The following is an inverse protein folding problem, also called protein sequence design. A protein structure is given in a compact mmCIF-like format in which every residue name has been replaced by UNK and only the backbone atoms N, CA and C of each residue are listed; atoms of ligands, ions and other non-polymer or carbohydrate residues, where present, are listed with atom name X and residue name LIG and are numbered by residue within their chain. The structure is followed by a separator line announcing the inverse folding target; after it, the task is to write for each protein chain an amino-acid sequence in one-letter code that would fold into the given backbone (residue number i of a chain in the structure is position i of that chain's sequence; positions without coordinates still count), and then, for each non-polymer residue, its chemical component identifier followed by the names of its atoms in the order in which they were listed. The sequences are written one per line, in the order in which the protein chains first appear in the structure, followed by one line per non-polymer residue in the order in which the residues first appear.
data_IF_572620439410
#
_entry.id   IF_572620439410
#
_cell.length_a   1.000
_cell.length_b   1.000
_cell.length_c   1.000
_cell.angle_alpha   90.00
_cell.angle_beta   90.00
_cell.angle_gamma   90.00
#
_symmetry.space_group_name_H-M   'P 1'
#
loop_
_entity.id
_entity.type
_entity.pdbx_description
1 polymer ?
#
# COMPACT_ATOMS: atom_id res chain seq x y z
N UNK A 1 2.11 -35.46 -26.34
CA UNK A 1 1.31 -34.12 -26.61
C UNK A 1 0.09 -34.04 -25.52
N UNK A 2 -0.06 -33.27 -24.69
CA UNK A 2 -2.01 -33.32 -24.15
C UNK A 2 -2.62 -32.21 -24.97
N UNK A 3 -3.93 -33.23 -25.87
CA UNK A 3 -4.22 -32.85 -26.76
C UNK A 3 -5.47 -31.66 -26.14
N UNK A 4 -5.33 -30.46 -26.81
CA UNK A 4 -6.41 -29.06 -25.98
C UNK A 4 -7.54 -29.29 -26.37
N UNK A 5 -8.01 -30.39 -25.97
CA UNK A 5 -9.59 -30.68 -26.36
C UNK A 5 -10.53 -30.45 -25.55
N UNK A 6 -11.66 -30.41 -26.11
CA UNK A 6 -13.19 -30.30 -25.10
C UNK A 6 -13.85 -31.40 -24.96
N UNK A 7 -13.00 -32.64 -25.97
CA UNK A 7 -13.53 -33.87 -26.06
C UNK A 7 -12.62 -34.92 -25.51
N UNK A 8 -12.99 -36.14 -25.58
CA UNK A 8 -11.89 -37.69 -25.31
C UNK A 8 -12.68 -38.83 -26.48
N UNK A 9 -11.95 -39.00 -27.20
CA UNK A 9 -12.11 -40.67 -27.58
C UNK A 9 -12.40 -41.61 -26.59
N UNK A 10 -13.04 -42.26 -26.59
CA UNK A 10 -13.82 -43.30 -25.80
C UNK A 10 -14.17 -44.47 -26.68
N UNK A 11 -13.47 -45.39 -26.35
CA UNK A 11 -13.27 -47.27 -27.01
C UNK A 11 -14.28 -47.78 -25.90
N UNK A 12 -15.24 -48.33 -26.27
CA UNK A 12 -16.02 -49.33 -25.02
C UNK A 12 -16.56 -50.69 -26.38
N UNK A 13 -16.62 -51.97 -24.99
CA UNK A 13 -17.27 -52.88 -25.39
C UNK A 13 -18.64 -53.26 -25.40
N UNK A 14 -19.52 -53.67 -26.39
CA UNK A 14 -20.65 -54.36 -26.04
C UNK A 14 -21.38 -55.48 -26.61
N UNK A 15 -21.73 -56.27 -25.89
CA UNK A 15 -22.50 -58.27 -26.18
C UNK A 15 -23.62 -58.01 -25.94
N UNK A 16 -24.43 -58.78 -26.89
CA UNK A 16 -25.60 -59.03 -26.44
C UNK A 16 -25.57 -60.84 -26.69
N UNK A 17 -26.48 -61.77 -25.97
CA UNK A 17 -26.09 -63.04 -25.83
C UNK A 17 -27.92 -64.09 -25.71
N UNK A 18 -28.19 -64.71 -26.93
CA UNK A 18 -29.55 -64.95 -26.58
C UNK A 18 -29.06 -66.58 -26.24
N UNK A 19 -30.03 -67.51 -26.35
CA UNK A 19 -29.79 -68.95 -25.82
C UNK A 19 -30.38 -69.39 -27.08
N UNK A 20 -30.85 -68.96 -28.27
CA UNK A 20 -31.72 -69.19 -29.45
C UNK A 20 -30.80 -68.54 -30.81
N UNK A 21 -30.71 -67.42 -30.49
CA UNK A 21 -30.25 -66.49 -31.90
C UNK A 21 -29.02 -66.23 -31.77
N UNK A 22 -28.12 -66.43 -32.83
CA UNK A 22 -26.67 -66.59 -32.79
C UNK A 22 -25.99 -64.61 -33.08
N UNK A 23 -26.92 -64.24 -33.55
CA UNK A 23 -26.99 -62.63 -34.37
C UNK A 23 -27.47 -61.90 -34.08
N UNK A 24 -27.13 -61.27 -32.84
CA UNK A 24 -28.07 -59.86 -32.38
C UNK A 24 -26.91 -59.05 -32.02
N UNK A 25 -27.07 -58.19 -31.93
CA UNK A 25 -26.07 -56.60 -32.01
C UNK A 25 -26.76 -55.66 -30.83
N UNK A 26 -25.77 -54.97 -30.06
CA UNK A 26 -25.97 -54.15 -29.26
C UNK A 26 -26.64 -52.80 -30.38
N UNK A 27 -27.52 -52.17 -29.51
CA UNK A 27 -27.90 -51.24 -30.27
C UNK A 27 -27.52 -50.12 -29.51
N UNK A 28 -26.86 -48.90 -29.63
CA UNK A 28 -26.71 -48.12 -28.39
C UNK A 28 -26.82 -46.28 -29.22
N UNK A 29 -27.00 -45.53 -27.93
CA UNK A 29 -27.16 -44.19 -28.35
C UNK A 29 -25.57 -43.91 -28.48
N UNK A 30 -24.49 -44.29 -28.51
CA UNK A 30 -23.14 -43.71 -28.94
C UNK A 30 -22.21 -45.26 -29.43
N UNK A 31 -21.66 -44.83 -30.21
CA UNK A 31 -20.50 -46.26 -30.82
C UNK A 31 -19.07 -45.92 -30.08
N UNK A 32 -18.55 -47.00 -30.28
CA UNK A 32 -16.95 -47.45 -29.36
C UNK A 32 -16.19 -46.48 -30.12
N UNK A 33 -15.58 -45.66 -29.82
CA UNK A 33 -14.61 -44.57 -30.61
C UNK A 33 -15.22 -43.53 -31.31
N UNK A 34 -16.08 -43.07 -30.46
CA UNK A 34 -16.58 -41.62 -30.68
C UNK A 34 -16.25 -40.89 -29.44
N UNK A 35 -16.04 -39.32 -30.25
CA UNK A 35 -15.78 -38.79 -29.28
C UNK A 35 -16.83 -38.09 -27.64
N UNK A 36 -16.28 -37.95 -26.62
CA UNK A 36 -17.27 -37.48 -25.57
C UNK A 36 -17.04 -35.95 -24.90
N UNK A 37 -17.65 -35.19 -25.13
CA UNK A 37 -17.80 -34.03 -23.91
C UNK A 37 -17.26 -33.82 -22.93
N UNK A 38 -16.21 -33.09 -22.09
CA UNK A 38 -15.85 -32.93 -21.09
C UNK A 38 -17.33 -33.16 -20.14
N UNK A 39 -17.17 -34.03 -18.94
CA UNK A 39 -18.16 -34.19 -18.26
C UNK A 39 -18.55 -35.73 -18.10
N UNK A 40 -19.96 -35.71 -17.54
CA UNK A 40 -20.35 -37.20 -17.88
C UNK A 40 -21.77 -37.71 -18.94
N UNK A 41 -21.58 -38.52 -19.44
CA UNK A 41 -21.88 -39.16 -20.48
C UNK A 41 -23.06 -40.29 -20.11
N UNK A 42 -23.84 -40.52 -20.25
CA UNK A 42 -24.34 -42.08 -20.02
C UNK A 42 -24.73 -42.59 -21.48
N UNK A 43 -23.92 -43.88 -21.03
CA UNK A 43 -24.34 -44.70 -22.74
C UNK A 43 -25.18 -45.48 -22.66
N UNK A 44 -26.66 -45.74 -23.15
CA UNK A 44 -27.42 -46.54 -22.46
C UNK A 44 -27.45 -47.70 -24.27
N UNK A 45 -27.76 -48.74 -23.90
CA UNK A 45 -27.54 -49.59 -25.16
C UNK A 45 -28.72 -50.72 -25.27
N UNK A 46 -29.21 -50.95 -26.12
CA UNK A 46 -30.62 -52.33 -25.99
C UNK A 46 -29.97 -53.53 -26.80
N UNK A 47 -30.47 -54.11 -26.31
CA UNK A 47 -30.72 -55.84 -27.15
C UNK A 47 -31.71 -55.95 -28.13
N UNK A 48 -32.29 -56.36 -28.66
CA UNK A 48 -33.24 -56.83 -29.15
C UNK A 48 -33.43 -58.39 -30.06
N UNK A 49 -33.58 -59.52 -29.74
CA UNK A 49 -33.81 -61.06 -30.68
C UNK A 49 -34.63 -61.19 -31.63
N UNK A 50 -34.39 -61.77 -32.30
CA UNK A 50 -35.47 -62.17 -33.53
C UNK A 50 -36.97 -62.39 -33.19
N UNK A 51 -37.22 -62.72 -32.02
CA UNK A 51 -38.56 -63.11 -31.54
C UNK A 51 -39.26 -61.60 -30.95
N UNK A 52 -38.52 -60.14 -30.85
CA UNK A 52 -38.46 -59.30 -30.21
C UNK A 52 -38.78 -59.34 -28.49
N UNK A 53 -38.23 -59.91 -27.95
CA UNK A 53 -37.40 -59.93 -26.42
C UNK A 53 -36.25 -58.59 -26.49
N UNK A 54 -36.64 -57.69 -25.78
CA UNK A 54 -35.39 -57.08 -25.38
C UNK A 54 -35.03 -56.54 -23.78
N UNK A 55 -33.74 -56.69 -23.87
CA UNK A 55 -32.46 -55.90 -23.05
C UNK A 55 -32.28 -54.92 -22.93
N UNK A 56 -31.51 -54.28 -22.03
CA UNK A 56 -31.36 -52.90 -21.77
C UNK A 56 -30.26 -52.66 -20.47
N UNK A 57 -28.93 -52.07 -20.85
CA UNK A 57 -27.91 -51.86 -20.22
C UNK A 57 -27.45 -50.35 -20.71
N UNK A 58 -26.38 -50.00 -19.35
CA UNK A 58 -26.15 -48.27 -19.22
C UNK A 58 -24.84 -48.26 -18.12
N UNK A 59 -23.67 -47.02 -18.90
CA UNK A 59 -23.13 -47.26 -18.32
C UNK A 59 -22.38 -45.58 -18.52
N UNK A 60 -21.67 -45.35 -17.66
CA UNK A 60 -20.91 -43.99 -17.82
C UNK A 60 -19.86 -43.65 -17.95
N UNK A 61 -19.87 -42.60 -19.01
CA UNK A 61 -18.33 -41.97 -19.39
C UNK A 61 -17.98 -40.72 -18.33
N UNK A 62 -16.75 -40.48 -18.09
CA UNK A 62 -16.38 -39.67 -17.42
C UNK A 62 -15.25 -38.61 -18.28
N UNK A 63 -15.64 -38.09 -18.81
CA UNK A 63 -14.70 -36.95 -19.66
C UNK A 63 -13.88 -35.95 -18.50
N UNK A 64 -12.87 -35.69 -17.98
CA UNK A 64 -12.21 -34.66 -17.34
C UNK A 64 -11.35 -33.86 -18.24
N UNK A 65 -11.90 -32.34 -17.62
CA UNK A 65 -10.84 -31.55 -17.83
C UNK A 65 -9.91 -31.32 -17.32
N UNK A 66 -8.75 -30.87 -17.99
CA UNK A 66 -7.34 -31.16 -17.93
C UNK A 66 -6.65 -30.12 -18.61
N UNK A 67 -7.40 -28.89 -19.40
CA UNK A 67 -6.91 -27.59 -20.41
C UNK A 67 -6.70 -26.82 -19.44
N UNK A 68 -5.52 -25.79 -18.93
CA UNK A 68 -5.00 -24.70 -18.24
C UNK A 68 -5.87 -23.78 -18.82
N UNK A 69 -6.51 -22.77 -18.16
CA UNK A 69 -6.81 -21.55 -18.68
C UNK A 69 -5.97 -20.91 -18.92
N UNK A 70 -5.65 -19.59 -19.85
CA UNK A 70 -5.20 -18.78 -19.90
C UNK A 70 -5.22 -16.89 -19.33
N UNK A 71 -4.40 -16.99 -18.73
CA UNK A 71 -4.25 -15.47 -17.98
C UNK A 71 -3.35 -14.60 -18.70
N UNK A 72 -4.20 -13.57 -19.01
CA UNK A 72 -3.42 -12.43 -19.77
C UNK A 72 -3.32 -10.83 -18.68
N UNK A 73 -2.24 -10.59 -18.25
CA UNK A 73 -2.06 -9.15 -17.47
C UNK A 73 -1.70 -8.37 -18.50
N UNK A 74 -1.42 -6.87 -18.20
CA UNK A 74 -1.29 -5.82 -18.58
C UNK A 74 0.04 -5.68 -19.00
N UNK A 75 0.77 -4.96 -20.02
CA UNK A 75 2.38 -4.65 -19.74
C UNK A 75 2.05 -3.34 -18.42
N UNK A 76 3.90 -3.72 -17.79
CA UNK A 76 4.28 -2.68 -16.36
C UNK A 76 3.46 -1.70 -16.62
N UNK A 77 2.99 -0.56 -15.42
CA UNK A 77 2.65 0.64 -16.03
C UNK A 77 3.65 1.82 -15.15
N UNK A 78 3.50 2.37 -15.48
CA UNK A 78 4.33 3.75 -15.21
C UNK A 78 3.69 5.15 -15.22
N UNK A 79 3.90 5.67 -13.55
CA UNK A 79 2.87 6.82 -13.52
C UNK A 79 3.49 7.25 -12.42
N UNK A 80 3.14 8.73 -12.24
CA UNK A 80 3.75 10.13 -11.51
C UNK A 80 2.50 9.59 -9.99
N UNK A 81 3.28 10.05 -8.60
CA UNK A 81 2.46 10.34 -7.07
C UNK A 81 1.97 11.48 -7.46
N UNK A 82 0.61 11.49 -6.57
CA UNK A 82 -0.56 12.39 -6.74
C UNK A 82 0.10 13.94 -6.26
N UNK A 83 0.44 15.16 -6.65
CA UNK A 83 0.97 16.11 -6.69
C UNK A 83 0.67 16.43 -4.47
N UNK A 84 -0.35 16.27 -4.34
CA UNK A 84 -1.25 16.74 -3.32
C UNK A 84 -0.96 15.75 -2.14
N UNK A 85 -0.59 14.23 -2.00
CA UNK A 85 -0.68 13.98 -1.19
C UNK A 85 0.72 13.06 -1.13
N UNK A 86 1.49 12.76 -2.33
CA UNK A 86 2.99 13.06 -2.40
C UNK A 86 3.36 11.27 -2.39
N UNK A 87 2.94 10.37 -1.63
CA UNK A 87 3.27 8.95 -1.74
C UNK A 87 2.47 8.09 -2.86
N UNK A 88 1.70 8.42 -3.38
CA UNK A 88 0.73 7.27 -4.45
C UNK A 88 0.49 7.90 -5.14
N UNK A 89 -0.28 6.90 -6.25
CA UNK A 89 -0.95 6.95 -7.65
C UNK A 89 -2.38 5.96 -7.19
N UNK A 90 -3.03 6.71 -8.24
CA UNK A 90 -4.23 5.38 -8.15
C UNK A 90 -4.59 4.95 -9.57
N UNK A 91 -4.27 3.79 -9.80
CA UNK A 91 -3.73 2.93 -11.12
C UNK A 91 -4.79 2.04 -11.26
N UNK A 92 -5.39 2.44 -12.59
CA UNK A 92 -6.75 0.95 -13.13
C UNK A 92 -6.11 0.10 -14.15
N UNK A 93 -6.29 -0.95 -14.10
CA UNK A 93 -5.71 -1.90 -15.15
C UNK A 93 -6.74 -2.72 -15.64
N UNK A 94 -6.65 -3.65 -16.49
CA UNK A 94 -7.36 -4.68 -16.92
C UNK A 94 -6.56 -5.91 -17.17
N UNK A 95 -7.16 -6.98 -16.35
CA UNK A 95 -6.92 -8.52 -15.94
C UNK A 95 -7.73 -8.78 -16.98
N UNK A 96 -7.74 -10.20 -17.67
CA UNK A 96 -8.77 -11.19 -18.23
C UNK A 96 -8.09 -12.60 -18.07
N UNK A 97 -9.08 -13.49 -18.03
CA UNK A 97 -8.98 -14.92 -18.12
C UNK A 97 -9.18 -15.66 -18.93
N UNK A 98 -9.11 -16.33 -20.36
CA UNK A 98 -10.03 -17.46 -20.99
C UNK A 98 -9.37 -18.76 -20.82
N UNK A 99 -10.72 -19.22 -21.40
CA UNK A 99 -10.56 -20.84 -20.82
C UNK A 99 -11.45 -21.52 -22.32
N UNK A 100 -10.87 -22.39 -22.87
CA UNK A 100 -11.94 -23.20 -23.95
C UNK A 100 -13.23 -24.16 -23.46
N UNK A 101 -13.18 -24.39 -22.60
CA UNK A 101 -14.50 -25.09 -21.64
C UNK A 101 -15.11 -24.46 -20.60
N UNK A 102 -14.42 -23.12 -19.93
CA UNK A 102 -14.78 -22.60 -18.94
C UNK A 102 -14.80 -20.60 -19.46
N UNK A 103 -16.38 -20.67 -19.42
CA UNK A 103 -16.64 -18.97 -19.77
C UNK A 103 -16.39 -17.90 -18.90
N UNK A 104 -16.36 -18.80 -17.69
CA UNK A 104 -17.16 -17.78 -16.41
C UNK A 104 -15.73 -17.74 -15.29
N UNK A 105 -14.88 -17.32 -16.16
CA UNK A 105 -13.51 -17.61 -15.04
C UNK A 105 -12.69 -15.79 -14.90
N UNK A 106 -12.59 -15.82 -13.91
CA UNK A 106 -11.92 -14.29 -13.53
C UNK A 106 -10.60 -14.37 -12.76
N UNK A 107 -9.81 -13.55 -12.97
CA UNK A 107 -8.60 -12.97 -12.52
C UNK A 107 -8.20 -12.86 -11.02
N UNK A 108 -8.01 -13.83 -10.00
CA UNK A 108 -7.52 -13.21 -8.70
C UNK A 108 -6.13 -12.58 -9.19
N UNK A 109 -6.00 -11.41 -8.44
CA UNK A 109 -5.12 -10.54 -8.05
C UNK A 109 -4.92 -9.81 -6.89
N UNK A 110 -3.83 -9.81 -6.39
CA UNK A 110 -2.97 -9.51 -5.10
C UNK A 110 -3.34 -8.29 -4.84
N UNK A 111 -3.85 -7.01 -6.09
CA UNK A 111 -4.10 -6.03 -6.04
C UNK A 111 -5.05 -5.38 -6.65
N UNK A 112 -5.73 -4.79 -6.32
CA UNK A 112 -7.16 -4.01 -7.30
C UNK A 112 -7.41 -3.04 -8.14
N UNK A 113 -7.88 -3.21 -9.51
CA UNK A 113 -7.68 -2.30 -9.93
C UNK A 113 -8.35 -0.87 -9.90
N UNK A 114 -8.25 0.27 -10.04
CA UNK A 114 -8.39 1.25 -9.55
C UNK A 114 -8.16 2.06 -7.65
N UNK A 115 -6.96 0.63 -7.10
CA UNK A 115 -6.23 1.27 -6.16
C UNK A 115 -5.31 2.14 -5.69
N UNK A 116 -4.91 2.19 -5.07
CA UNK A 116 -3.72 3.78 -4.57
C UNK A 116 -2.52 2.77 -4.43
N UNK A 117 -1.16 3.04 -5.16
CA UNK A 117 -0.14 1.85 -5.48
C UNK A 117 0.72 3.24 -5.06
N UNK A 118 1.82 2.44 -3.61
CA UNK A 118 3.13 3.48 -3.30
C UNK A 118 3.49 3.98 -4.01
N UNK A 119 4.59 5.01 -3.69
CA UNK A 119 6.11 5.16 -4.61
C UNK A 119 7.04 3.78 -4.71
N UNK A 120 7.33 3.37 -5.80
CA UNK A 120 8.42 2.66 -5.98
C UNK A 120 7.84 1.47 -6.69
N UNK A 121 8.21 0.45 -6.89
CA UNK A 121 7.82 -0.61 -7.40
C UNK A 121 6.61 -1.90 -6.79
N UNK A 122 5.38 -1.51 -7.26
CA UNK A 122 4.56 -2.76 -6.58
C UNK A 122 4.33 -3.77 -7.75
N UNK A 123 5.09 -5.16 -7.84
CA UNK A 123 4.35 -6.13 -8.51
C UNK A 123 3.27 -6.71 -7.99
N UNK A 124 2.17 -6.86 -9.15
CA UNK A 124 1.10 -7.02 -9.18
C UNK A 124 0.58 -8.39 -10.09
N UNK A 125 0.46 -9.51 -9.01
CA UNK A 125 0.38 -10.96 -9.33
C UNK A 125 -1.16 -11.35 -9.26
N UNK A 126 -1.22 -12.05 -10.72
CA UNK A 126 -2.75 -12.62 -10.86
C UNK A 126 -2.72 -14.27 -11.30
N UNK A 127 -3.50 -14.82 -11.03
CA UNK A 127 -3.98 -16.05 -11.16
C UNK A 127 -5.34 -16.26 -11.60
N UNK A 128 -5.55 -17.35 -12.83
CA UNK A 128 -7.01 -17.53 -13.28
C UNK A 128 -7.09 -18.97 -13.26
N UNK A 129 -7.96 -19.48 -12.20
CA UNK A 129 -8.56 -20.71 -12.07
C UNK A 129 -9.46 -21.46 -12.43
N UNK A 130 -9.71 -22.28 -13.52
CA UNK A 130 -11.41 -22.76 -14.25
C UNK A 130 -11.44 -23.62 -12.87
N UNK A 131 -13.07 -24.38 -13.07
CA UNK A 131 -14.03 -24.48 -12.46
C UNK A 131 -12.94 -26.49 -11.83
N UNK A 132 -12.15 -27.16 -12.89
CA UNK A 132 -11.82 -28.05 -12.83
C UNK A 132 -10.42 -27.73 -12.35
N UNK A 133 -10.14 -26.79 -11.58
CA UNK A 133 -8.87 -26.39 -10.70
C UNK A 133 -7.62 -26.05 -11.55
N UNK A 134 -7.82 -26.68 -13.28
CA UNK A 134 -6.56 -25.89 -13.41
C UNK A 134 -6.09 -24.72 -13.59
N UNK A 135 -4.93 -24.00 -13.25
CA UNK A 135 -4.46 -22.88 -13.38
C UNK A 135 -3.40 -22.55 -14.05
N UNK A 136 -3.45 -20.88 -13.85
CA UNK A 136 -2.33 -20.23 -15.10
C UNK A 136 -2.27 -19.04 -14.31
N UNK A 137 -0.92 -18.25 -14.58
CA UNK A 137 -0.94 -17.19 -13.76
C UNK A 137 0.39 -15.62 -14.31
N UNK A 138 0.15 -14.40 -14.38
CA UNK A 138 0.64 -13.42 -14.99
C UNK A 138 1.03 -12.67 -14.05
N UNK A 139 1.87 -11.58 -14.65
CA UNK A 139 2.36 -10.77 -13.42
C UNK A 139 2.75 -9.41 -14.30
N UNK A 140 2.48 -8.07 -13.62
CA UNK A 140 3.30 -7.20 -14.68
C UNK A 140 3.31 -5.92 -13.08
N UNK A 141 4.55 -5.23 -13.24
CA UNK A 141 5.04 -4.22 -12.66
C UNK A 141 4.17 -2.33 -12.64
N UNK A 142 3.40 -2.06 -11.44
CA UNK A 142 2.92 -0.89 -11.16
C UNK A 142 4.56 0.41 -10.57
N UNK A 143 4.90 1.06 -11.48
CA UNK A 143 6.16 2.11 -11.16
C UNK A 143 5.59 3.39 -10.73
N UNK A 144 5.23 3.38 -9.92
CA UNK A 144 5.15 4.55 -8.92
C UNK A 144 6.50 5.59 -9.10
N UNK A 145 6.28 7.10 -9.58
CA UNK A 145 7.37 7.77 -10.30
C UNK A 145 7.35 9.03 -9.06
N UNK A 146 8.44 9.47 -8.50
CA UNK A 146 8.57 10.85 -7.53
C UNK A 146 8.19 11.90 -7.99
N UNK A 147 6.63 12.37 -7.79
CA UNK A 147 6.96 13.98 -8.60
C UNK A 147 7.97 15.21 -8.02
N UNK A 148 8.73 15.87 -9.12
CA UNK A 148 9.85 16.83 -8.10
C UNK A 148 9.21 17.61 -7.64
N UNK A 149 9.37 18.03 -6.42
CA UNK A 149 9.02 18.81 -5.80
C UNK A 149 9.80 20.22 -5.55
N UNK A 150 9.20 21.31 -6.05
CA UNK A 150 9.58 22.67 -6.24
C UNK A 150 9.27 22.98 -4.84
N UNK A 151 10.84 23.70 -4.03
CA UNK A 151 10.56 23.54 -2.30
C UNK A 151 11.50 24.90 -2.64
N UNK A 152 10.21 25.99 -2.39
CA UNK A 152 10.69 27.16 -2.24
C UNK A 152 11.48 27.44 -0.73
N UNK A 153 12.93 27.40 -0.77
CA UNK A 153 13.64 27.89 0.42
C UNK A 153 13.58 29.51 0.36
N UNK A 154 12.66 30.11 1.64
CA UNK A 154 12.80 31.72 2.09
C UNK A 154 14.44 31.81 2.48
N UNK A 155 15.52 32.24 1.70
CA UNK A 155 16.42 32.75 2.76
C UNK A 155 16.34 33.00 3.83
N UNK A 156 16.76 33.15 4.63
CA UNK A 156 16.90 34.14 6.07
C UNK A 156 16.66 35.74 6.06
N UNK A 157 15.86 36.43 6.08
CA UNK A 157 15.81 37.83 6.30
C UNK A 157 17.03 38.51 6.95
N UNK A 158 17.85 38.86 6.08
CA UNK A 158 19.26 39.47 6.55
C UNK A 158 19.02 40.86 7.63
N UNK A 159 18.50 41.03 8.77
CA UNK A 159 18.63 42.09 9.77
C UNK A 159 19.77 43.11 8.97
N UNK A 160 19.53 43.97 8.04
CA UNK A 160 19.84 45.19 8.11
C UNK A 160 20.04 46.53 8.99
N UNK A 161 20.74 46.21 10.21
CA UNK A 161 20.61 47.35 11.48
C UNK A 161 21.22 48.60 10.28
N UNK A 162 20.46 49.90 10.25
CA UNK A 162 20.88 50.92 9.57
C UNK A 162 22.21 51.69 10.63
N UNK A 163 23.42 51.40 10.31
CA UNK A 163 24.10 52.43 10.83
C UNK A 163 24.05 53.79 11.23
N UNK A 164 24.18 54.01 12.61
CA UNK A 164 23.77 55.51 13.09
C UNK A 164 24.79 56.23 12.46
N UNK A 165 24.25 57.08 11.28
CA UNK A 165 24.81 58.41 10.81
C UNK A 165 25.80 59.33 11.84
N UNK A 166 27.03 58.59 11.90
CA UNK A 166 27.84 59.81 13.08
C UNK A 166 27.49 60.90 12.41
N UNK A 167 27.05 62.36 13.06
CA UNK A 167 27.07 63.43 13.51
C UNK A 167 28.47 63.88 13.66
N UNK A 168 29.28 64.15 12.17
CA UNK A 168 30.71 64.94 12.30
C UNK A 168 30.47 66.40 12.71
N UNK A 169 30.89 66.55 13.88
CA UNK A 169 30.80 67.66 14.58
C UNK A 169 32.12 67.63 14.37
N UNK A 170 33.09 69.23 13.92
CA UNK A 170 34.64 68.85 13.71
C UNK A 170 34.93 69.84 14.85
N UNK A 171 35.71 68.94 15.47
CA UNK A 171 36.71 69.10 16.36
C UNK A 171 37.91 69.83 15.78
N UNK A 172 37.92 71.02 15.90
CA UNK A 172 38.73 71.97 15.78
C UNK A 172 40.25 71.72 17.21
N UNK A 173 40.96 70.72 16.84
CA UNK A 173 42.45 71.36 17.65
C UNK A 173 43.00 72.36 17.62
N UNK A 174 43.52 72.97 18.49
CA UNK A 174 44.25 73.99 18.46
C UNK A 174 45.44 73.56 19.13
N UNK A 175 46.57 73.43 18.59
CA UNK A 175 48.19 73.22 19.02
C UNK A 175 48.26 73.76 20.01
N UNK A 176 47.87 73.26 21.40
CA UNK A 176 48.18 74.17 22.79
C UNK A 176 49.71 73.38 22.89
N UNK A 177 51.17 74.60 22.77
CA UNK A 177 52.32 73.77 23.17
C UNK A 177 52.23 74.43 24.46
N UNK A 178 53.00 73.04 24.94
CA UNK A 178 53.01 72.67 26.75
C UNK A 178 53.75 74.10 26.96
N UNK A 179 53.89 74.49 27.85
CA UNK A 179 55.01 75.61 29.36
C UNK A 179 54.67 74.98 30.80
N UNK A 180 55.75 74.25 31.20
CA UNK A 180 55.16 73.20 32.49
C UNK A 180 55.28 74.80 33.59
N UNK A 181 53.54 74.67 34.40
CA UNK A 181 54.28 74.85 35.52
C UNK A 181 53.25 74.15 36.64
N UNK A 182 53.85 74.33 38.06
CA UNK A 182 52.99 73.86 39.27
C UNK A 182 52.00 72.33 39.51
N UNK A 183 52.17 71.81 40.46
CA UNK A 183 51.81 70.16 40.94
C UNK A 183 50.46 70.50 41.38
N UNK A 184 49.61 71.75 41.34
CA UNK A 184 48.43 72.01 41.87
C UNK A 184 46.74 71.37 40.63
N UNK A 185 47.14 71.75 39.69
CA UNK A 185 46.26 71.27 38.86
C UNK A 185 45.78 69.56 38.37
N UNK A 186 46.85 68.83 38.66
CA UNK A 186 46.55 67.23 38.17
C UNK A 186 45.22 66.91 39.54
N UNK A 187 45.26 67.45 40.99
CA UNK A 187 44.13 66.95 41.66
C UNK A 187 42.94 67.47 41.31
N UNK A 188 43.03 68.93 40.71
CA UNK A 188 41.25 69.29 40.14
C UNK A 188 41.01 67.88 39.27
N UNK A 189 41.53 68.10 38.02
CA UNK A 189 40.91 66.85 37.06
C UNK A 189 40.28 65.97 37.70
N UNK A 190 40.94 65.41 38.49
CA UNK A 190 40.48 63.37 39.22
C UNK A 190 39.40 63.61 39.92
N UNK A 191 38.84 64.84 40.52
CA UNK A 191 37.75 65.50 41.18
C UNK A 191 36.77 65.90 40.17
N UNK A 192 36.95 66.22 39.29
CA UNK A 192 36.07 66.31 37.87
C UNK A 192 35.36 65.01 37.35
N UNK A 193 36.34 64.39 37.39
CA UNK A 193 35.72 62.59 36.87
C UNK A 193 35.10 61.89 37.88
N UNK A 194 35.34 62.12 39.38
CA UNK A 194 34.38 61.24 39.99
C UNK A 194 32.75 62.28 40.44
N UNK A 195 32.46 63.64 40.02
CA UNK A 195 31.41 64.10 40.01
C UNK A 195 30.74 64.01 39.02
N UNK A 196 31.61 63.38 37.91
CA UNK A 196 30.32 63.35 36.81
C UNK A 196 30.21 61.83 36.49
N UNK A 197 30.88 60.73 37.27
CA UNK A 197 29.87 59.74 37.38
C UNK A 197 28.86 59.09 37.91
N UNK A 198 28.73 60.17 39.17
CA UNK A 198 27.82 60.02 40.57
C UNK A 198 26.73 60.42 40.20
N UNK A 199 26.33 61.94 39.18
CA UNK A 199 25.14 61.98 38.70
C UNK A 199 24.36 60.92 37.90
N UNK A 200 25.04 59.98 36.70
CA UNK A 200 24.09 59.22 36.52
C UNK A 200 23.83 57.68 36.41
N UNK A 201 23.93 57.70 37.86
CA UNK A 201 23.46 56.22 38.71
C UNK A 201 22.02 56.73 39.65
N UNK A 202 21.19 56.89 39.17
CA UNK A 202 19.83 56.95 40.08
C UNK A 202 18.30 57.21 39.61
N UNK A 203 17.96 55.45 38.96
CA UNK A 203 16.40 55.29 39.26
C UNK A 203 16.42 53.99 39.57
N UNK A 204 15.30 53.51 40.60
CA UNK A 204 14.94 52.26 41.15
C UNK A 204 13.30 52.55 41.13
N UNK A 205 12.99 51.37 40.54
CA UNK A 205 11.47 50.89 41.09
C UNK A 205 11.32 49.77 40.12
N UNK A 206 10.90 48.54 40.65
CA UNK A 206 9.92 48.16 42.24
C UNK A 206 10.28 46.64 42.43
N UNK A 207 10.19 45.37 43.38
CA UNK A 207 9.77 44.00 43.53
C UNK A 207 8.49 43.70 42.78
N UNK A 208 8.55 42.46 42.77
CA UNK A 208 7.57 41.75 41.84
C UNK A 208 6.08 41.40 43.29
N UNK A 209 4.86 41.06 43.02
CA UNK A 209 3.99 40.16 43.59
C UNK A 209 3.98 38.75 43.37
N UNK A 210 4.00 38.00 44.49
CA UNK A 210 2.92 36.26 44.56
C UNK A 210 2.60 36.37 45.46
N UNK A 211 1.64 35.94 45.73
CA UNK A 211 1.14 35.23 46.89
C UNK A 211 0.23 33.86 47.09
N UNK A 212 -0.20 33.63 47.98
CA UNK A 212 0.37 32.03 48.58
C UNK A 212 -0.14 30.75 48.22
N UNK A 213 0.37 30.13 48.62
CA UNK A 213 0.35 28.22 49.08
C UNK A 213 -0.22 28.57 50.56
N UNK A 214 -1.23 28.05 51.14
CA UNK A 214 -1.23 26.63 52.32
C UNK A 214 -2.78 26.00 52.55
N UNK A 215 -2.82 25.28 53.35
CA UNK A 215 -1.43 24.37 54.16
C UNK A 215 -2.05 23.08 53.91
N UNK A 216 -0.76 21.68 54.73
CA UNK A 216 -1.13 20.91 56.09
C UNK A 216 -1.39 19.25 55.13
N UNK A 217 -0.61 18.28 55.70
CA UNK A 217 -0.50 17.45 55.69
C UNK A 217 -0.90 17.37 56.71
N UNK A 218 -2.10 16.04 57.15
CA UNK A 218 -1.75 15.04 58.44
C UNK A 218 -2.51 14.07 58.26
N UNK A 219 -2.30 12.79 58.53
CA UNK A 219 -3.06 11.80 58.57
C UNK A 219 -3.56 11.25 60.13
N UNK A 220 -3.83 9.98 60.36
CA UNK A 220 -4.26 8.72 59.85
C UNK A 220 -5.89 8.41 60.05
N UNK A 221 -6.14 7.46 59.68
CA UNK A 221 -7.62 6.27 60.35
C UNK A 221 -6.80 4.77 59.23
N UNK A 222 -6.97 3.92 59.35
CA UNK A 222 -7.43 2.34 59.43
C UNK A 222 -8.95 2.52 59.34
N UNK A 223 -9.40 1.89 58.43
CA UNK A 223 -9.65 0.59 58.67
C UNK A 223 -10.95 -0.19 57.49
N UNK A 224 -10.58 -1.09 56.36
CA UNK A 224 -11.28 -2.18 55.97
C UNK A 224 -11.86 -2.03 55.00
N UNK A 225 -12.01 -2.68 53.75
CA UNK A 225 -13.21 -3.38 53.01
C UNK A 225 -12.69 -3.36 51.73
N UNK A 226 -12.25 -5.11 51.94
CA UNK A 226 -13.09 -6.19 50.60
C UNK A 226 -12.78 -5.36 48.88
N UNK A 227 -12.50 -6.83 48.44
CA UNK A 227 -11.97 -7.04 47.11
C UNK A 227 -13.45 -7.45 46.00
N UNK A 228 -12.49 -6.94 45.00
CA UNK A 228 -13.07 -7.61 43.76
C UNK A 228 -12.27 -7.33 42.56
N UNK A 229 -11.24 -7.85 42.03
CA UNK A 229 -11.04 -9.21 40.76
C UNK A 229 -12.06 -9.38 39.59
N UNK A 230 -10.89 -9.16 38.99
CA UNK A 230 -11.42 -9.57 36.81
C UNK A 230 -12.02 -8.45 36.24
N UNK A 231 -11.84 -8.25 34.77
CA UNK A 231 -11.21 -9.19 33.93
C UNK A 231 -10.21 -8.95 32.96
N UNK A 232 -9.63 -9.77 32.90
CA UNK A 232 -8.65 -10.24 31.22
C UNK A 232 -8.81 -11.36 31.39
#
# INVERSE_FOLDING_TARGET
MLQEGTTARVDFVTSCSDNIDTSIQADCNATSGSEFPVGVTTVTCSCEDLSQNTDRCSFTVTVKDVTHPMASCPNDIDTDARLQEGTTARVDFVTSCSDNIDTSIQADCNATSGSDFPFGVTIVNCSCQDISQNTDECSFNVIVKGVPKVTFTTEVPILSTMKPKENQIPVIILPVSIAIASFAVLSILLRFIEDTFRRSGSNKNKDPETPPDSPTSQGPKKINGTALRELY
#
